data_IF_054811084744
#
_entry.id   IF_054811084744
#
_cell.length_a   1.000
_cell.length_b   1.000
_cell.length_c   1.000
_cell.angle_alpha   90.00
_cell.angle_beta   90.00
_cell.angle_gamma   90.00
#
_symmetry.space_group_name_H-M   'P 1'
#
loop_
_entity.id
_entity.type
_entity.pdbx_description
1 polymer ?
#
# COMPACT_ATOMS: atom_id res chain seq x y z
N UNK A 1 27.85 28.42 -7.26
CA UNK A 1 26.66 27.14 -6.81
C UNK A 1 27.40 25.87 -6.29
N UNK A 2 26.73 25.78 -4.90
CA UNK A 2 27.54 24.91 -4.27
C UNK A 2 26.50 23.71 -4.86
N UNK A 3 26.78 22.50 -5.29
CA UNK A 3 25.90 21.33 -5.62
C UNK A 3 25.43 20.92 -4.45
N UNK A 4 24.38 21.18 -3.66
CA UNK A 4 23.98 20.15 -2.89
C UNK A 4 23.76 18.46 -3.12
N UNK A 5 24.91 18.12 -2.17
CA UNK A 5 24.55 16.50 -2.63
C UNK A 5 23.63 15.85 -2.34
N UNK A 6 22.75 15.39 -3.15
CA UNK A 6 21.81 14.49 -2.83
C UNK A 6 22.08 13.56 -2.19
N UNK A 7 21.12 13.02 -0.92
CA UNK A 7 21.60 11.82 -0.15
C UNK A 7 20.26 10.69 -0.65
N UNK A 8 21.23 9.92 -0.69
CA UNK A 8 19.99 8.73 -1.45
C UNK A 8 20.29 7.61 -0.82
N UNK A 9 18.77 7.08 -0.15
CA UNK A 9 18.53 5.74 0.53
C UNK A 9 17.68 4.92 -0.54
N UNK A 10 18.09 3.35 -0.20
CA UNK A 10 17.98 2.33 -0.68
C UNK A 10 16.36 1.74 0.03
N UNK A 11 15.24 1.29 -0.16
CA UNK A 11 13.72 0.85 0.65
C UNK A 11 13.41 -0.78 -0.72
N UNK A 12 13.67 -1.33 0.33
CA UNK A 12 12.67 -2.28 -0.19
C UNK A 12 11.78 -3.12 -0.03
N UNK A 13 10.43 -3.29 -0.47
CA UNK A 13 8.99 -3.81 -0.03
C UNK A 13 9.01 -4.95 -1.10
N UNK A 14 8.49 -6.53 0.38
CA UNK A 14 8.26 -7.55 -0.60
C UNK A 14 6.78 -7.58 0.08
N UNK A 15 6.45 -8.53 -1.25
CA UNK A 15 4.54 -9.04 -1.15
C UNK A 15 5.42 -10.71 0.04
N UNK A 16 5.39 -10.28 1.02
CA UNK A 16 5.31 -11.35 2.35
C UNK A 16 6.93 -11.41 2.74
N UNK A 17 6.89 -10.58 3.74
CA UNK A 17 7.81 -10.52 4.70
C UNK A 17 9.35 -10.31 4.84
N UNK A 18 9.65 -9.05 5.48
CA UNK A 18 10.54 -9.02 6.20
C UNK A 18 12.03 -8.52 5.46
N UNK A 19 12.00 -7.80 5.52
CA UNK A 19 13.34 -6.35 5.68
C UNK A 19 13.64 -5.13 5.27
N UNK A 20 12.68 -4.30 6.30
CA UNK A 20 12.67 -2.81 6.09
C UNK A 20 13.67 -2.68 6.96
N UNK A 21 14.89 -1.93 6.23
CA UNK A 21 15.72 -1.07 7.17
C UNK A 21 14.70 0.20 7.84
N UNK A 22 15.00 0.14 9.32
CA UNK A 22 14.53 0.98 10.06
C UNK A 22 14.61 2.49 10.09
N UNK A 23 13.78 2.70 9.91
CA UNK A 23 13.43 4.36 10.34
C UNK A 23 12.23 4.83 11.03
N UNK A 24 12.44 5.33 12.30
CA UNK A 24 10.90 5.34 13.11
C UNK A 24 10.23 6.70 12.80
N UNK A 25 9.49 6.43 12.73
CA UNK A 25 8.17 7.54 13.55
C UNK A 25 7.57 8.27 12.14
N UNK A 26 5.82 8.34 12.18
CA UNK A 26 5.47 9.05 11.25
C UNK A 26 4.30 10.25 11.92
N UNK A 27 4.23 10.71 11.18
CA UNK A 27 2.74 11.68 11.32
C UNK A 27 1.64 10.76 11.16
N UNK A 28 0.22 11.23 11.90
CA UNK A 28 -1.06 10.65 11.68
C UNK A 28 -1.39 10.79 10.25
N UNK A 29 -0.94 10.09 8.74
CA UNK A 29 -1.42 10.09 7.94
C UNK A 29 -2.53 9.07 7.55
N UNK A 30 -3.79 9.28 6.64
CA UNK A 30 -4.22 8.45 6.12
C UNK A 30 -3.62 6.97 5.27
N UNK A 31 -3.98 5.85 5.70
CA UNK A 31 -3.37 4.62 4.84
C UNK A 31 -1.85 4.46 4.99
N UNK A 32 -1.29 3.34 5.04
CA UNK A 32 -0.03 3.58 5.39
C UNK A 32 0.53 4.07 4.27
N UNK A 33 1.48 4.83 4.32
CA UNK A 33 2.08 6.01 2.77
C UNK A 33 3.92 5.41 3.44
N UNK A 34 4.33 4.86 2.58
CA UNK A 34 5.56 4.75 3.24
C UNK A 34 6.55 6.53 3.01
N UNK A 35 7.29 6.46 3.72
CA UNK A 35 7.68 7.38 4.46
C UNK A 35 8.67 7.43 4.95
N UNK A 36 9.37 8.20 5.24
CA UNK A 36 10.81 8.48 6.44
C UNK A 36 10.98 9.23 7.69
N UNK A 37 11.51 8.93 8.71
CA UNK A 37 11.38 9.77 9.42
C UNK A 37 12.72 10.05 10.10
N UNK A 38 12.92 11.15 10.45
CA UNK A 38 14.30 11.69 10.95
C UNK A 38 13.70 12.79 12.36
N UNK A 39 14.97 13.08 13.20
CA UNK A 39 14.57 13.90 14.03
C UNK A 39 13.68 15.34 13.96
N UNK A 40 13.51 15.84 12.84
CA UNK A 40 12.63 16.62 12.48
C UNK A 40 11.11 16.79 12.09
N UNK A 41 11.52 15.75 11.43
CA UNK A 41 9.63 15.29 10.83
C UNK A 41 9.64 13.68 10.27
N UNK A 42 8.49 13.51 9.47
CA UNK A 42 8.37 12.61 8.22
C UNK A 42 8.27 12.90 7.07
N UNK A 43 8.65 12.10 6.01
CA UNK A 43 7.76 13.20 4.94
C UNK A 43 7.51 11.65 3.77
N UNK A 44 6.75 11.90 3.62
CA UNK A 44 6.06 10.77 2.53
C UNK A 44 6.50 10.18 0.86
N UNK A 45 7.18 8.96 0.97
CA UNK A 45 7.45 8.88 -1.10
C UNK A 45 6.62 9.27 -1.67
N UNK A 46 6.89 9.83 -2.61
CA UNK A 46 6.30 10.07 -3.82
C UNK A 46 7.28 10.61 -5.20
N UNK A 47 6.50 10.36 -6.04
CA UNK A 47 7.10 10.80 -7.66
C UNK A 47 6.81 12.68 -7.44
N UNK A 48 7.65 13.55 -7.57
CA UNK A 48 7.54 14.71 -7.57
C UNK A 48 7.07 15.34 -8.56
N UNK A 49 7.36 14.85 -9.89
CA UNK A 49 7.63 14.97 -11.20
C UNK A 49 6.74 13.92 -11.94
N UNK A 50 5.68 14.49 -12.87
CA UNK A 50 4.71 13.53 -13.52
C UNK A 50 5.07 13.82 -14.96
N UNK A 51 5.07 12.56 -16.03
CA UNK A 51 4.75 11.43 -15.70
C UNK A 51 5.70 10.80 -14.96
N UNK A 52 5.38 9.46 -13.93
CA UNK A 52 6.07 8.67 -13.59
C UNK A 52 7.22 7.75 -15.19
N UNK A 53 8.52 7.80 -14.99
CA UNK A 53 9.37 6.81 -15.83
C UNK A 53 9.43 5.94 -15.27
N UNK A 54 9.35 4.91 -16.61
CA UNK A 54 9.52 3.25 -16.58
C UNK A 54 10.04 2.72 -17.98
N UNK A 55 10.82 1.69 -17.48
CA UNK A 55 10.94 0.75 -18.75
C UNK A 55 10.78 -1.13 -17.99
N UNK A 56 11.10 -1.80 -19.24
CA UNK A 56 10.26 -3.30 -18.52
C UNK A 56 11.55 -3.96 -19.59
N UNK A 57 12.18 -4.73 -18.76
CA UNK A 57 13.45 -6.30 -18.93
C UNK A 57 13.01 -6.73 -20.17
N UNK A 58 13.67 -6.45 -21.15
CA UNK A 58 13.32 -7.06 -22.19
C UNK A 58 13.50 -9.01 -21.82
N UNK A 59 13.56 -9.38 -21.10
CA UNK A 59 13.80 -11.25 -20.44
C UNK A 59 12.49 -11.94 -20.93
N UNK A 60 12.27 -12.47 -21.58
CA UNK A 60 11.59 -13.45 -21.38
C UNK A 60 11.87 -14.47 -20.47
N UNK A 61 10.54 -14.92 -19.40
CA UNK A 61 10.38 -15.79 -18.60
C UNK A 61 9.45 -17.42 -18.92
N UNK A 62 9.66 -18.27 -18.74
CA UNK A 62 8.40 -19.64 -18.83
C UNK A 62 7.07 -19.23 -18.47
N UNK A 63 6.38 -19.37 -20.03
CA UNK A 63 5.25 -18.67 -20.18
C UNK A 63 4.53 -16.84 -20.29
N UNK A 64 5.34 -16.52 -20.36
CA UNK A 64 5.45 -14.80 -20.17
C UNK A 64 6.37 -14.53 -20.70
N UNK A 65 5.64 -13.30 -22.11
CA UNK A 65 7.06 -12.86 -22.59
C UNK A 65 7.47 -11.43 -22.43
N UNK A 66 8.59 -10.64 -22.52
CA UNK A 66 8.59 -9.10 -22.02
C UNK A 66 7.34 -8.29 -22.60
N UNK A 67 6.62 -8.55 -23.45
CA UNK A 67 5.35 -7.88 -24.05
C UNK A 67 4.29 -8.24 -23.36
N UNK A 68 4.27 -9.54 -23.04
CA UNK A 68 2.87 -9.19 -21.63
C UNK A 68 3.22 -8.65 -20.51
N UNK A 69 4.35 -9.02 -19.82
CA UNK A 69 4.87 -8.29 -19.05
C UNK A 69 4.38 -6.89 -19.10
N UNK A 70 5.30 -6.24 -20.10
CA UNK A 70 4.46 -4.52 -20.38
C UNK A 70 3.32 -4.62 -20.52
N UNK A 71 2.59 -5.34 -21.38
CA UNK A 71 1.13 -5.19 -20.80
C UNK A 71 -0.05 -5.44 -20.05
N UNK A 72 0.63 -6.32 -19.05
CA UNK A 72 -0.05 -6.11 -17.85
C UNK A 72 0.51 -5.11 -16.86
N UNK A 73 1.77 -4.67 -16.95
CA UNK A 73 1.96 -3.73 -16.10
C UNK A 73 1.58 -2.05 -16.99
N UNK A 74 1.23 -2.22 -17.84
CA UNK A 74 0.27 -0.90 -18.55
C UNK A 74 -1.05 -0.95 -18.05
N UNK A 75 -2.06 -2.03 -18.38
CA UNK A 75 -3.45 -2.11 -17.82
C UNK A 75 -3.09 -1.86 -16.35
N UNK A 76 -2.12 -2.42 -14.95
CA UNK A 76 -2.26 -2.07 -13.97
C UNK A 76 -1.89 -0.33 -13.55
N UNK A 77 -1.03 -0.08 -14.22
CA UNK A 77 -1.40 1.63 -14.06
C UNK A 77 -2.31 2.50 -14.74
N UNK A 78 -2.93 2.28 -16.09
CA UNK A 78 -4.19 2.64 -16.19
C UNK A 78 -5.23 2.62 -15.39
N UNK A 79 -5.13 1.57 -14.40
CA UNK A 79 -6.30 1.08 -13.26
C UNK A 79 -5.97 2.57 -12.39
N UNK A 80 -4.69 2.30 -11.61
CA UNK A 80 -4.23 3.85 -11.33
C UNK A 80 -4.73 5.01 -11.55
N UNK A 81 -4.09 5.23 -12.72
CA UNK A 81 -4.26 6.71 -13.89
C UNK A 81 -5.95 7.05 -13.77
N UNK A 82 -6.83 6.30 -14.35
CA UNK A 82 -8.49 6.34 -13.88
C UNK A 82 -8.83 6.40 -13.03
N UNK A 83 -8.30 6.79 -11.49
CA UNK A 83 -8.60 7.11 -10.40
C UNK A 83 -9.26 8.81 -10.38
N UNK A 84 -10.48 9.23 -10.29
CA UNK A 84 -10.99 10.33 -10.73
C UNK A 84 -10.45 11.71 -10.08
N UNK A 85 -10.06 11.41 -8.41
CA UNK A 85 -9.71 11.98 -7.34
C UNK A 85 -7.82 12.09 -7.47
N UNK A 86 -7.39 11.42 -8.42
CA UNK A 86 -5.92 11.64 -8.30
C UNK A 86 -5.42 12.15 -9.81
N UNK A 87 -4.30 12.62 -9.63
CA UNK A 87 -3.29 13.27 -10.49
C UNK A 87 -2.24 12.41 -10.37
N UNK A 88 -1.77 11.53 -11.05
CA UNK A 88 -0.89 10.02 -11.30
C UNK A 88 -0.94 10.27 -12.84
N UNK A 89 0.32 9.89 -13.57
CA UNK A 89 0.71 9.66 -14.97
C UNK A 89 1.80 8.88 -14.77
N UNK A 90 1.67 7.76 -15.92
CA UNK A 90 3.40 7.25 -16.49
C UNK A 90 3.41 6.77 -17.78
N UNK A 91 4.76 6.92 -18.02
CA UNK A 91 5.05 6.75 -19.40
C UNK A 91 6.55 5.64 -19.33
N UNK A 92 5.77 4.64 -20.37
CA UNK A 92 6.52 3.72 -20.85
C UNK A 92 8.33 4.20 -21.94
N UNK A 93 9.07 4.19 -21.59
CA UNK A 93 10.32 4.87 -22.23
C UNK A 93 10.86 3.57 -22.95
N UNK A 94 10.62 2.28 -22.49
CA UNK A 94 11.22 1.04 -23.84
C UNK A 94 11.24 0.00 -23.26
N UNK A 95 12.15 -0.65 -24.11
CA UNK A 95 12.50 -2.01 -23.40
C UNK A 95 13.84 -1.83 -22.74
N UNK A 96 14.42 -2.51 -21.93
CA UNK A 96 16.19 -2.45 -21.44
C UNK A 96 16.58 -3.94 -20.67
N UNK A 97 17.86 -3.69 -21.25
CA UNK A 97 18.59 -4.95 -20.89
C UNK A 97 18.66 -4.94 -18.84
N UNK A 98 18.62 -3.49 -18.61
CA UNK A 98 19.01 -3.79 -17.36
C UNK A 98 17.67 -4.61 -16.19
N UNK A 99 18.43 -4.91 -15.13
CA UNK A 99 17.71 -5.83 -14.44
C UNK A 99 17.34 -4.93 -13.41
N UNK A 100 15.87 -5.50 -12.37
CA UNK A 100 15.47 -4.85 -11.71
C UNK A 100 16.06 -4.47 -9.85
N UNK A 101 16.33 -3.67 -9.75
CA UNK A 101 17.18 -3.82 -7.75
C UNK A 101 18.81 -2.75 -8.26
N UNK A 102 18.82 -2.27 -9.60
CA UNK A 102 20.13 -1.71 -9.95
C UNK A 102 20.31 -0.19 -9.81
N UNK A 103 20.85 0.66 -8.60
CA UNK A 103 20.97 1.84 -8.97
C UNK A 103 21.58 2.60 -10.54
N UNK A 104 20.52 2.75 -11.26
CA UNK A 104 21.14 2.94 -12.26
C UNK A 104 20.58 4.44 -12.89
N UNK A 105 19.75 4.87 -12.42
CA UNK A 105 18.51 5.83 -12.47
C UNK A 105 17.26 5.68 -13.57
N UNK A 106 17.39 3.90 -13.76
CA UNK A 106 16.22 3.71 -14.43
C UNK A 106 15.22 3.09 -13.70
N UNK A 107 13.69 3.40 -13.46
CA UNK A 107 13.12 2.64 -13.25
C UNK A 107 12.57 1.23 -14.09
N UNK A 108 13.35 0.19 -13.66
CA UNK A 108 12.70 -1.06 -14.54
C UNK A 108 11.73 -1.95 -13.41
N UNK A 109 10.90 -2.63 -14.40
CA UNK A 109 10.21 -3.67 -14.61
C UNK A 109 10.36 -4.95 -14.60
N UNK A 110 10.70 -5.86 -14.03
CA UNK A 110 11.70 -7.26 -14.91
C UNK A 110 11.05 -8.72 -13.90
N UNK A 111 11.45 -9.31 -14.69
CA UNK A 111 11.37 -10.60 -13.57
C UNK A 111 13.08 -10.92 -13.31
N UNK A 112 13.17 -11.50 -11.90
CA UNK A 112 14.65 -12.11 -11.47
C UNK A 112 13.78 -13.19 -10.44
N UNK A 113 14.95 -14.06 -10.57
CA UNK A 113 14.88 -15.94 -10.04
C UNK A 113 15.41 -15.43 -8.78
N UNK A 114 14.29 -15.85 -7.93
CA UNK A 114 14.62 -15.42 -6.33
C UNK A 114 13.74 -17.09 -6.00
N UNK A 115 14.65 -18.13 -5.77
CA UNK A 115 13.93 -18.98 -5.23
C UNK A 115 14.25 -19.23 -3.51
N UNK A 116 14.94 -18.31 -2.97
CA UNK A 116 15.33 -18.00 -1.66
C UNK A 116 14.19 -17.23 -1.13
N UNK A 117 13.48 -16.65 -1.96
CA UNK A 117 12.23 -16.24 -1.32
C UNK A 117 10.75 -16.91 -1.97
N UNK A 118 10.59 -17.85 -1.34
CA UNK A 118 9.45 -18.83 -1.89
C UNK A 118 8.04 -18.99 -2.28
N UNK A 119 8.10 -17.48 -0.80
CA UNK A 119 6.51 -16.53 -0.89
C UNK A 119 6.48 -15.52 -1.24
N UNK A 120 7.54 -14.56 -1.76
CA UNK A 120 7.41 -13.78 -2.09
C UNK A 120 6.94 -13.47 -3.80
N UNK A 121 6.00 -13.17 -4.29
CA UNK A 121 5.66 -12.91 -5.76
C UNK A 121 6.59 -12.23 -6.69
N UNK A 122 6.49 -10.79 -5.89
CA UNK A 122 7.04 -9.62 -6.36
C UNK A 122 7.45 -8.55 -5.37
N UNK A 123 8.32 -7.66 -6.01
CA UNK A 123 8.93 -6.91 -4.63
C UNK A 123 9.30 -5.61 -5.70
N UNK A 124 8.93 -4.46 -5.10
CA UNK A 124 8.95 -3.07 -5.11
C UNK A 124 10.42 -2.27 -3.81
N UNK A 125 11.05 -1.80 -4.88
CA UNK A 125 12.34 -1.08 -4.46
C UNK A 125 12.47 0.55 -4.12
N UNK A 126 13.25 0.81 -3.95
CA UNK A 126 13.36 2.44 -4.04
C UNK A 126 14.40 2.71 -3.72
N UNK A 127 15.38 3.85 -5.05
CA UNK A 127 16.08 5.03 -4.18
C UNK A 127 15.73 6.34 -4.42
N UNK A 128 15.57 6.93 -3.20
CA UNK A 128 15.09 7.62 -3.05
C UNK A 128 16.29 9.24 -2.12
N UNK A 129 15.61 10.24 -2.35
CA UNK A 129 16.20 11.74 -1.69
C UNK A 129 15.59 11.76 0.04
N UNK A 130 16.29 11.35 0.74
CA UNK A 130 15.65 11.17 2.37
C UNK A 130 15.65 12.59 2.71
N UNK A 131 15.69 13.61 2.43
CA UNK A 131 15.43 14.65 2.93
C UNK A 131 13.72 15.32 2.67
N UNK A 132 13.80 14.83 1.17
CA UNK A 132 12.48 15.13 0.79
C UNK A 132 11.25 14.24 0.40
N UNK A 133 11.21 12.57 0.52
CA UNK A 133 10.61 11.78 0.12
C UNK A 133 10.73 11.27 -1.64
N UNK A 134 11.58 12.44 -2.08
CA UNK A 134 11.12 12.36 -3.76
C UNK A 134 11.50 11.05 -3.82
N UNK A 135 10.78 10.16 -4.94
CA UNK A 135 11.22 8.93 -5.44
C UNK A 135 12.13 9.37 -6.38
N UNK A 136 13.16 9.14 -6.62
CA UNK A 136 14.32 9.26 -7.92
C UNK A 136 14.43 7.89 -8.76
N UNK A 137 14.29 6.49 -8.56
CA UNK A 137 14.10 6.01 -8.81
C UNK A 137 13.11 4.37 -8.44
N UNK A 138 12.34 3.71 -8.56
CA UNK A 138 11.87 2.49 -7.97
C UNK A 138 11.94 1.34 -9.43
N UNK A 139 12.06 0.20 -8.67
CA UNK A 139 12.23 -1.08 -9.41
C UNK A 139 11.46 -1.86 -8.89
N UNK A 140 11.06 -2.81 -9.94
CA UNK A 140 9.48 -3.50 -8.89
C UNK A 140 10.26 -5.25 -10.11
N UNK A 141 10.54 -6.38 -9.06
CA UNK A 141 10.95 -7.75 -9.46
C UNK A 141 9.67 -8.58 -9.85
N UNK A 142 9.11 -9.39 -10.36
CA UNK A 142 8.33 -10.35 -10.19
C UNK A 142 8.98 -11.74 -10.06
N UNK A 143 8.76 -12.40 -9.10
CA UNK A 143 9.82 -13.98 -8.95
C UNK A 143 9.67 -14.69 -9.74
N UNK A 144 10.41 -14.86 -10.79
CA UNK A 144 10.65 -16.16 -12.09
C UNK A 144 10.15 -17.62 -11.83
N UNK A 145 10.75 -17.60 -9.93
CA UNK A 145 10.41 -18.94 -9.75
C UNK A 145 9.05 -19.44 -9.34
N UNK A 146 8.13 -18.71 -9.64
CA UNK A 146 6.62 -18.75 -9.44
C UNK A 146 6.00 -19.08 -10.56
N UNK A 147 4.58 -19.62 -10.82
CA UNK A 147 4.20 -19.66 -11.92
C UNK A 147 3.63 -18.73 -12.21
N UNK A 148 3.46 -17.93 -13.47
CA UNK A 148 2.75 -16.51 -14.10
C UNK A 148 1.41 -17.34 -14.94
N UNK A 149 0.54 -16.29 -14.81
CA UNK A 149 -0.62 -16.54 -15.65
C UNK A 149 -0.64 -14.61 -16.35
N UNK A 150 -1.17 -14.73 -17.66
CA UNK A 150 -1.76 -13.99 -18.26
C UNK A 150 -2.74 -13.45 -18.55
N UNK A 151 -3.66 -14.46 -18.99
CA UNK A 151 -5.03 -15.07 -19.20
C UNK A 151 -5.85 -14.18 -18.66
N UNK A 152 -7.30 -13.81 -19.05
CA UNK A 152 -8.12 -13.02 -19.11
C UNK A 152 -8.97 -13.88 -17.74
N UNK A 153 -9.23 -14.59 -17.43
CA UNK A 153 -9.57 -15.25 -16.51
C UNK A 153 -8.86 -16.15 -15.29
N UNK A 154 -8.05 -15.55 -15.24
CA UNK A 154 -7.16 -16.58 -14.56
C UNK A 154 -6.82 -18.43 -14.93
N UNK A 155 -5.89 -18.75 -14.60
CA UNK A 155 -5.19 -20.18 -14.34
C UNK A 155 -4.73 -20.96 -13.40
N UNK A 156 -5.80 -21.89 -12.98
CA UNK A 156 -5.35 -22.75 -11.95
C UNK A 156 -3.38 -22.73 -12.20
N UNK A 157 -3.02 -23.14 -10.91
CA UNK A 157 -1.49 -23.05 -10.40
C UNK A 157 -1.10 -21.89 -10.88
N UNK A 158 -1.31 -20.87 -11.28
CA UNK A 158 -0.87 -20.08 -11.82
C UNK A 158 -1.06 -18.19 -10.76
N UNK A 159 0.01 -17.87 -10.75
CA UNK A 159 -0.38 -16.21 -9.90
C UNK A 159 -0.81 -15.68 -11.43
N UNK A 160 -1.77 -14.29 -11.07
CA UNK A 160 -2.27 -13.51 -11.97
C UNK A 160 -1.24 -12.22 -11.76
N UNK A 161 -0.49 -12.06 -12.96
CA UNK A 161 0.86 -10.94 -12.70
C UNK A 161 0.11 -10.13 -13.59
N UNK A 162 -1.25 -9.51 -13.66
CA UNK A 162 -1.87 -8.14 -13.45
C UNK A 162 -2.40 -7.98 -12.41
N UNK A 163 -3.02 -8.58 -11.44
CA UNK A 163 -3.43 -8.37 -9.86
C UNK A 163 -1.92 -8.11 -9.61
N UNK A 164 -1.41 -8.42 -9.69
CA UNK A 164 -0.06 -8.42 -8.67
C UNK A 164 0.95 -7.37 -9.09
N UNK A 165 0.95 -7.06 -10.64
CA UNK A 165 1.45 -5.62 -10.95
C UNK A 165 0.72 -4.16 -10.49
N UNK A 166 -0.57 -4.84 -10.21
CA UNK A 166 -1.36 -3.27 -9.65
C UNK A 166 -0.97 -3.24 -8.45
N UNK A 167 -0.76 -4.09 -7.39
CA UNK A 167 -0.32 -4.11 -6.41
C UNK A 167 1.15 -3.52 -5.89
N UNK A 168 2.31 -4.39 -6.68
CA UNK A 168 3.36 -3.09 -6.87
C UNK A 168 3.50 -1.95 -7.48
N UNK A 169 2.40 -1.08 -8.57
CA UNK A 169 2.38 -0.28 -9.18
C UNK A 169 1.85 0.75 -8.20
N UNK A 170 1.09 -0.07 -6.59
CA UNK A 170 0.63 1.33 -5.63
C UNK A 170 1.86 1.16 -4.35
N UNK A 171 2.64 0.19 -4.52
CA UNK A 171 4.00 0.67 -4.21
C UNK A 171 4.90 1.56 -4.98
N UNK A 172 4.92 1.07 -6.19
CA UNK A 172 5.68 2.47 -7.12
C UNK A 172 5.21 3.37 -7.10
N UNK A 173 3.80 4.01 -6.49
CA UNK A 173 3.77 5.57 -6.43
C UNK A 173 3.67 5.68 -4.59
N UNK A 174 4.07 5.40 -3.73
CA UNK A 174 4.16 5.40 -2.41
C UNK A 174 2.93 4.91 -1.38
N UNK A 175 2.36 3.83 -2.08
CA UNK A 175 2.02 3.57 -0.80
C UNK A 175 2.43 2.10 -0.45
N UNK A 176 1.99 2.13 1.66
CA UNK A 176 2.36 0.80 1.94
C UNK A 176 1.12 -0.58 1.89
N UNK A 177 1.09 -0.94 2.79
CA UNK A 177 0.21 -2.15 2.50
C UNK A 177 -1.47 -1.47 3.56
N UNK A 178 -2.25 -2.03 3.11
CA UNK A 178 -3.41 -1.96 3.67
C UNK A 178 -3.70 -3.38 4.87
N UNK A 179 -4.26 -3.18 5.81
CA UNK A 179 -5.13 -4.20 6.85
C UNK A 179 -6.15 -4.59 6.26
N UNK A 180 -6.96 -3.95 5.33
CA UNK A 180 -8.50 -4.38 5.01
C UNK A 180 -8.02 -5.58 4.11
N UNK A 181 -8.17 -6.53 5.17
CA UNK A 181 -8.71 -8.15 4.22
C UNK A 181 -8.78 -9.24 5.80
N UNK A 182 -9.58 -10.29 5.51
CA UNK A 182 -10.19 -11.35 6.28
C UNK A 182 -8.97 -12.56 5.61
N UNK A 183 -8.39 -13.69 6.50
CA UNK A 183 -7.67 -14.51 6.06
C UNK A 183 -7.99 -15.75 7.38
N UNK A 184 -7.23 -16.61 7.12
CA UNK A 184 -7.51 -17.73 7.77
C UNK A 184 -5.71 -18.24 7.57
N UNK A 185 -5.67 -19.35 8.95
CA UNK A 185 -4.10 -19.84 8.81
C UNK A 185 -4.35 -21.13 7.99
N UNK A 186 -3.31 -21.42 7.30
CA UNK A 186 -3.51 -23.21 6.29
C UNK A 186 -2.68 -23.75 7.50
N UNK A 187 -3.33 -25.22 7.10
CA UNK A 187 -2.13 -26.55 8.13
C UNK A 187 -0.91 -26.98 7.60
N UNK A 188 -0.40 -25.86 5.98
CA UNK A 188 1.23 -26.30 5.76
C UNK A 188 1.80 -25.11 6.03
N UNK A 189 0.87 -24.22 6.56
CA UNK A 189 1.93 -22.73 6.96
C UNK A 189 1.20 -21.80 5.82
N UNK A 190 1.10 -20.38 6.10
CA UNK A 190 1.14 -19.26 5.88
C UNK A 190 -0.29 -19.19 5.82
N UNK A 191 -0.92 -18.08 5.15
CA UNK A 191 -2.46 -17.71 5.40
C UNK A 191 -3.36 -17.64 4.07
N UNK A 192 -4.69 -18.55 4.30
CA UNK A 192 -5.63 -17.93 3.18
C UNK A 192 -6.23 -16.78 2.89
N UNK A 193 -6.40 -16.12 2.02
CA UNK A 193 -7.47 -15.08 1.93
C UNK A 193 -8.75 -15.31 1.94
N UNK A 194 -9.88 -14.93 2.57
CA UNK A 194 -10.92 -14.70 2.31
C UNK A 194 -11.64 -13.95 1.92
N UNK A 195 -11.21 -12.71 1.88
CA UNK A 195 -11.63 -11.26 1.05
C UNK A 195 -10.81 -9.98 0.99
N UNK A 196 -10.42 -9.29 0.28
CA UNK A 196 -9.77 -8.31 0.76
C UNK A 196 -10.48 -7.17 0.28
N UNK A 197 -10.26 -5.87 0.94
CA UNK A 197 -10.99 -4.78 0.79
C UNK A 197 -9.95 -3.59 0.12
N UNK A 198 -8.77 -4.29 -0.21
CA UNK A 198 -7.42 -3.20 -0.76
C UNK A 198 -6.77 -4.37 -1.65
N UNK A 199 -6.36 -3.37 -2.95
CA UNK A 199 -5.77 -4.44 -3.99
C UNK A 199 -4.08 -4.35 -2.92
N UNK A 200 -3.68 -3.15 -1.72
CA UNK A 200 -2.76 -3.32 -1.20
C UNK A 200 -2.98 -3.83 0.40
N UNK A 201 -3.38 -5.42 0.08
CA UNK A 201 -3.14 -6.22 1.23
C UNK A 201 -2.48 -6.93 0.57
N UNK A 202 -1.51 -7.46 1.81
CA UNK A 202 -0.12 -7.76 1.79
C UNK A 202 -0.50 -9.26 1.16
N UNK A 203 -1.24 -9.62 1.25
CA UNK A 203 -1.42 -11.55 0.83
C UNK A 203 -2.19 -11.73 -0.15
N UNK A 204 -1.43 -12.24 -1.53
CA UNK A 204 -2.41 -12.48 -2.64
C UNK A 204 -3.49 -13.02 -2.88
N UNK A 205 -4.66 -13.10 -3.30
CA UNK A 205 -5.21 -14.33 -3.68
C UNK A 205 -4.57 -15.71 -4.40
N UNK A 206 -5.08 -16.54 -3.77
CA UNK A 206 -4.75 -17.98 -4.55
C UNK A 206 -4.62 -18.09 -5.83
N UNK A 207 -3.75 -18.70 -6.12
CA UNK A 207 -3.02 -19.18 -8.00
C UNK A 207 -4.54 -19.72 -8.71
N UNK A 208 -5.04 -18.73 -10.05
CA UNK A 208 -6.15 -18.80 -10.76
C UNK A 208 -7.05 -17.73 -9.95
N UNK A 209 -6.96 -17.33 -9.47
CA UNK A 209 -7.53 -16.23 -9.04
C UNK A 209 -7.47 -14.65 -9.98
N UNK A 210 -8.51 -13.35 -10.04
CA UNK A 210 -8.46 -12.32 -10.71
C UNK A 210 -8.71 -11.63 -10.26
N UNK A 211 -9.72 -11.49 -9.11
CA UNK A 211 -9.79 -10.31 -8.39
C UNK A 211 -9.23 -9.30 -7.81
N UNK A 212 -8.01 -9.21 -7.92
CA UNK A 212 -7.09 -8.60 -7.38
C UNK A 212 -6.92 -7.38 -8.51
N UNK A 213 -7.41 -7.36 -10.18
CA UNK A 213 -7.32 -6.58 -11.05
C UNK A 213 -8.23 -4.93 -10.70
N UNK A 214 -8.39 -4.97 -9.75
CA UNK A 214 -9.42 -3.58 -9.00
C UNK A 214 -8.88 -2.98 -8.30
N UNK A 215 -9.32 -1.62 -8.32
CA UNK A 215 -9.17 -1.03 -6.94
C UNK A 215 -10.57 -0.88 -6.07
N UNK A 216 -9.66 -0.59 -4.76
CA UNK A 216 -11.10 -0.83 -3.72
C UNK A 216 -10.83 0.84 -3.42
N UNK A 217 -12.18 0.89 -2.22
CA UNK A 217 -12.19 2.59 -1.86
C UNK A 217 -11.09 3.10 -0.95
N UNK A 218 -10.34 1.96 -0.54
CA UNK A 218 -9.42 2.31 0.74
C UNK A 218 -7.84 2.69 -0.54
N UNK A 219 -7.61 1.90 -1.30
CA UNK A 219 -6.65 2.30 -2.29
C UNK A 219 -6.80 3.54 -3.20
N UNK A 220 -8.16 4.06 -3.35
CA UNK A 220 -8.40 5.43 -4.28
C UNK A 220 -8.34 5.92 -3.12
N UNK A 221 -8.67 6.28 -2.31
CA UNK A 221 -8.45 6.97 -1.26
C UNK A 221 -6.70 7.61 -1.03
N UNK A 222 -6.10 6.64 -0.96
CA UNK A 222 -4.65 6.46 -0.86
C UNK A 222 -3.76 7.44 -1.32
N UNK A 223 -4.13 6.84 -2.96
CA UNK A 223 -3.50 7.42 -3.74
C UNK A 223 -3.87 8.68 -4.24
N UNK A 224 -5.11 8.95 -3.87
CA UNK A 224 -5.65 10.48 -3.97
C UNK A 224 -4.76 11.37 -3.19
N UNK A 225 -4.65 10.35 -1.76
CA UNK A 225 -3.75 12.06 -0.82
C UNK A 225 -2.74 11.92 -1.05
N UNK A 226 -1.63 11.03 -1.49
CA UNK A 226 -0.39 10.90 -2.14
C UNK A 226 -0.25 12.20 -2.81
N UNK A 227 -1.40 12.56 -4.30
CA UNK A 227 -1.27 12.78 -5.80
C UNK A 227 -2.91 13.51 -5.72
N UNK A 228 -3.28 14.40 -4.95
CA UNK A 228 -4.46 14.71 -5.12
C UNK A 228 -4.89 15.82 -6.49
N UNK A 229 -6.03 15.39 -7.09
CA UNK A 229 -6.68 16.61 -8.11
C UNK A 229 -7.27 17.74 -6.95
N UNK A 230 -7.38 18.37 -8.24
CA UNK A 230 -7.65 19.97 -7.84
C UNK A 230 -9.04 19.50 -6.70
N UNK A 231 -9.92 18.62 -6.67
CA UNK A 231 -11.39 18.67 -6.20
C UNK A 231 -11.16 17.69 -5.10
N UNK A 232 -10.14 16.77 -4.80
CA UNK A 232 -10.06 15.73 -3.49
C UNK A 232 -10.48 16.25 -2.73
N UNK A 233 -9.54 17.23 -2.05
CA UNK A 233 -9.81 18.18 -0.32
C UNK A 233 -11.49 18.73 -0.27
N UNK A 234 -11.65 19.40 -1.51
CA UNK A 234 -12.88 19.97 -1.55
C UNK A 234 -14.23 19.09 -1.61
N UNK A 235 -13.77 17.87 -1.98
CA UNK A 235 -15.15 17.01 -2.34
C UNK A 235 -15.07 16.11 -1.09
N UNK A 236 -14.07 15.39 -0.81
CA UNK A 236 -13.76 14.63 0.28
C UNK A 236 -13.53 15.07 1.89
N UNK A 237 -13.85 14.35 2.72
CA UNK A 237 -13.67 14.66 4.18
C UNK A 237 -12.92 13.80 4.96
N UNK A 238 -12.45 14.09 5.91
CA UNK A 238 -11.98 13.40 7.11
C UNK A 238 -12.12 13.06 8.66
N UNK A 239 -12.05 12.13 9.22
CA UNK A 239 -12.20 11.76 10.64
C UNK A 239 -10.80 11.47 11.18
N UNK A 240 -10.84 12.18 12.06
CA UNK A 240 -9.74 12.06 13.30
C UNK A 240 -10.14 11.55 14.65
N UNK A 241 -9.00 10.69 15.86
CA UNK A 241 -9.44 10.86 17.09
C UNK A 241 -8.08 10.12 17.76
N UNK A 242 -8.05 9.41 18.66
CA UNK A 242 -7.42 8.16 19.26
C UNK A 242 -8.45 7.18 19.68
N UNK A 243 -7.35 6.15 19.24
CA UNK A 243 -7.84 4.68 19.97
C UNK A 243 -6.99 4.87 21.72
N UNK A 244 -7.65 3.97 22.47
CA UNK A 244 -7.20 3.90 23.89
C UNK A 244 -7.37 2.96 24.55
N UNK A 245 -6.36 2.09 25.34
CA UNK A 245 -6.89 1.21 26.08
C UNK A 245 -6.22 1.32 27.76
N UNK A 246 -7.15 1.25 28.62
CA UNK A 246 -6.77 1.49 29.82
C UNK A 246 -6.51 3.23 29.80
N UNK A 247 -7.38 3.83 29.40
CA UNK A 247 -6.47 5.00 29.11
C UNK A 247 -5.10 5.57 28.28
N UNK A 248 -4.37 4.58 28.12
CA UNK A 248 -3.28 4.47 27.62
C UNK A 248 -3.12 4.42 25.57
N UNK A 249 -2.59 5.27 24.73
CA UNK A 249 -2.63 5.38 23.30
C UNK A 249 -2.11 3.95 23.14
N UNK A 250 -3.02 3.54 22.05
CA UNK A 250 -2.66 2.45 20.96
C UNK A 250 -1.34 2.71 19.48
N UNK A 251 -0.42 2.17 19.55
CA UNK A 251 -0.14 2.33 18.36
C UNK A 251 -0.36 1.35 18.04
N UNK A 252 -0.61 1.12 16.40
CA UNK A 252 -0.75 0.12 15.35
C UNK A 252 -2.29 -0.43 15.49
N UNK A 253 -3.18 -0.23 16.19
CA UNK A 253 -4.72 0.02 16.44
C UNK A 253 -5.20 0.23 14.46
N UNK A 254 -5.90 -0.42 13.46
CA UNK A 254 -6.36 -0.40 12.81
C UNK A 254 -7.79 0.32 12.80
N UNK A 255 -7.73 1.25 12.46
CA UNK A 255 -9.32 2.03 12.53
C UNK A 255 -9.57 2.13 11.20
N UNK A 256 -11.03 1.47 11.02
CA UNK A 256 -12.01 1.43 9.68
C UNK A 256 -13.24 2.37 9.67
N UNK A 257 -13.53 3.10 8.73
CA UNK A 257 -14.52 3.62 8.37
C UNK A 257 -15.61 2.99 7.31
N UNK A 258 -16.79 2.84 7.95
CA UNK A 258 -17.43 2.08 7.24
C UNK A 258 -18.57 2.90 6.31
N UNK A 259 -18.88 3.21 4.89
CA UNK A 259 -19.93 4.09 4.60
C UNK A 259 -21.03 2.94 4.53
N UNK A 260 -22.41 2.90 5.34
CA UNK A 260 -23.40 2.11 4.96
C UNK A 260 -24.12 2.09 4.12
N UNK A 261 -24.04 3.63 3.35
CA UNK A 261 -24.98 3.74 1.99
C UNK A 261 -23.96 2.97 0.94
N UNK A 262 -22.89 2.96 0.78
CA UNK A 262 -22.09 2.42 -0.52
C UNK A 262 -21.53 0.87 -0.04
N UNK A 263 -21.16 0.61 1.17
CA UNK A 263 -20.20 -0.69 1.65
C UNK A 263 -19.07 -0.11 1.54
N UNK A 264 -18.73 0.95 1.24
CA UNK A 264 -16.96 1.29 1.52
C UNK A 264 -16.31 1.16 2.00
N UNK A 265 -15.40 0.78 2.49
CA UNK A 265 -14.55 0.70 3.45
C UNK A 265 -13.32 1.19 2.96
N UNK A 266 -12.49 2.42 3.97
CA UNK A 266 -11.39 2.83 4.50
C UNK A 266 -10.87 2.99 5.67
N UNK A 267 -9.63 2.39 6.06
CA UNK A 267 -8.49 2.06 6.64
C UNK A 267 -7.37 3.33 7.03
N UNK A 268 -7.20 3.51 8.30
CA UNK A 268 -5.67 3.50 8.98
C UNK A 268 -5.34 3.16 10.42
N UNK A 269 -4.64 3.77 10.56
CA UNK A 269 -3.52 3.31 11.97
C UNK A 269 -3.44 4.59 12.39
N UNK A 270 -3.59 3.65 13.87
CA UNK A 270 -3.10 4.80 14.89
C UNK A 270 -1.17 4.22 14.78
N UNK A 271 -0.86 5.56 14.43
CA UNK A 271 0.76 5.97 13.91
C UNK A 271 1.47 6.31 15.39
N UNK A 272 1.11 6.84 16.20
CA UNK A 272 1.58 7.40 17.25
C UNK A 272 1.82 6.65 18.58
N UNK A 273 2.42 6.96 19.49
CA UNK A 273 2.29 6.06 20.73
C UNK A 273 1.17 6.54 21.51
N UNK A 274 0.42 8.10 21.42
CA UNK A 274 -0.68 8.52 21.98
C UNK A 274 -2.09 7.85 21.34
N UNK A 275 -1.83 6.92 20.40
CA UNK A 275 -3.01 6.67 19.93
C UNK A 275 -4.09 7.46 18.47
N UNK A 276 -3.03 8.13 17.95
CA UNK A 276 -3.71 9.11 17.43
C UNK A 276 -4.35 8.60 15.65
N UNK A 277 -5.11 8.59 15.00
CA UNK A 277 -5.40 8.74 13.87
C UNK A 277 -6.19 9.45 13.29
N UNK A 278 -5.64 9.22 11.85
CA UNK A 278 -6.53 10.34 10.92
C UNK A 278 -7.32 9.20 9.43
N UNK A 279 -8.34 9.89 9.14
CA UNK A 279 -8.55 8.77 7.82
C UNK A 279 -9.31 9.65 7.37
N UNK A 280 -8.71 10.18 5.75
CA UNK A 280 -8.81 10.93 4.73
C UNK A 280 -9.29 10.09 3.77
N UNK A 281 -10.29 11.02 2.66
CA UNK A 281 -10.48 10.55 1.45
C UNK A 281 -11.95 10.21 1.42
N UNK A 282 -12.66 10.35 2.99
CA UNK A 282 -13.90 9.66 3.04
C UNK A 282 -14.78 10.25 1.97
N UNK A 283 -16.29 10.15 1.70
CA UNK A 283 -17.28 10.58 1.26
C UNK A 283 -18.02 11.39 2.31
N UNK A 284 -18.41 12.39 1.77
CA UNK A 284 -18.90 13.39 2.75
C UNK A 284 -20.56 12.27 3.07
N UNK A 285 -20.90 11.90 4.83
CA UNK A 285 -21.92 11.66 4.78
C UNK A 285 -21.41 10.84 6.20
N UNK A 286 -22.72 9.67 6.51
CA UNK A 286 -22.87 9.43 7.79
C UNK A 286 -21.25 8.16 7.61
N UNK A 287 -20.84 7.24 8.47
CA UNK A 287 -19.97 6.80 9.02
C UNK A 287 -19.83 6.07 9.61
N UNK A 288 -19.95 4.68 9.62
CA UNK A 288 -19.55 3.94 11.04
C UNK A 288 -18.11 3.40 11.33
N UNK A 289 -17.19 3.69 12.63
CA UNK A 289 -16.18 3.41 12.81
C UNK A 289 -16.50 2.00 13.60
N UNK A 290 -15.04 1.52 13.23
CA UNK A 290 -14.54 0.07 13.80
C UNK A 290 -12.95 0.51 14.61
N UNK A 291 -12.37 -0.37 15.25
CA UNK A 291 -11.10 -0.56 15.79
C UNK A 291 -10.87 -1.78 15.63
N UNK A 292 -10.02 -2.21 15.24
CA UNK A 292 -9.94 -3.73 15.31
C UNK A 292 -7.83 -4.02 16.00
N UNK A 293 -7.87 -4.87 16.02
CA UNK A 293 -6.32 -5.64 16.29
C UNK A 293 -5.84 -6.07 14.87
N UNK A 294 -4.19 -5.70 14.26
CA UNK A 294 -3.44 -6.45 13.61
C UNK A 294 -3.26 -7.51 13.70
N UNK A 295 -4.53 -8.54 13.27
CA UNK A 295 -4.57 -10.29 13.50
C UNK A 295 -4.61 -10.63 11.77
N UNK A 296 -5.15 -10.19 10.81
CA UNK A 296 -4.95 -11.16 9.97
C UNK A 296 -3.81 -10.98 9.05
N UNK A 297 -2.34 -10.56 9.23
CA UNK A 297 -1.62 -10.36 8.52
C UNK A 297 -0.22 -10.52 9.73
N UNK A 298 1.09 -10.86 8.92
CA UNK A 298 2.33 -10.94 9.92
C UNK A 298 2.28 -9.69 10.15
N UNK A 299 2.87 -8.93 11.35
CA UNK A 299 2.66 -7.66 12.18
C UNK A 299 3.90 -6.92 10.61
N UNK A 300 4.99 -7.57 10.87
CA UNK A 300 6.00 -6.90 9.84
C UNK A 300 6.06 -6.35 8.23
N UNK A 301 4.37 -7.18 7.78
CA UNK A 301 4.27 -6.45 6.52
C UNK A 301 3.50 -4.97 6.93
N UNK A 302 3.50 -4.74 8.11
CA UNK A 302 2.65 -3.45 8.03
C UNK A 302 4.03 -2.35 8.91
N UNK A 303 4.81 -2.84 9.89
CA UNK A 303 5.46 -2.08 10.60
C UNK A 303 7.12 -2.59 11.02
N UNK A 304 7.82 -2.26 10.90
CA UNK A 304 9.38 -2.88 11.20
C UNK A 304 9.20 -2.24 13.14
N UNK A 305 8.52 -3.25 13.69
CA UNK A 305 8.74 -3.48 14.92
C UNK A 305 8.60 -4.63 15.25
N UNK A 306 9.29 -5.30 16.27
CA UNK A 306 9.09 -6.21 17.10
C UNK A 306 7.51 -7.04 17.41
N UNK A 307 6.91 -5.89 18.30
CA UNK A 307 5.61 -6.13 18.44
C UNK A 307 4.57 -4.87 18.50
N UNK A 308 3.48 -5.52 18.71
CA UNK A 308 1.97 -4.09 18.74
C UNK A 308 1.24 -4.68 19.48
N UNK A 309 1.14 -4.13 20.46
CA UNK A 309 -0.87 -4.43 21.25
C UNK A 309 -1.43 -4.62 20.60
N UNK A 310 -1.95 -6.32 19.95
CA UNK A 310 -3.21 -6.82 19.31
C UNK A 310 -3.95 -7.65 20.85
N UNK A 311 -3.62 -7.15 21.49
CA UNK A 311 -4.57 -8.01 22.81
C UNK A 311 -5.93 -6.85 22.69
N UNK A 312 -6.39 -6.73 22.35
CA UNK A 312 -7.79 -5.99 22.53
C UNK A 312 -9.20 -6.96 21.64
N UNK A 313 -9.75 -5.77 22.31
CA UNK A 313 -11.21 -7.05 21.32
C UNK A 313 -11.64 -5.33 19.96
N UNK A 314 -12.15 -6.49 18.97
CA UNK A 314 -12.84 -5.57 18.22
C UNK A 314 -13.93 -4.85 18.37
N UNK A 315 -13.64 -2.86 18.26
CA UNK A 315 -14.55 -2.07 18.88
C UNK A 315 -15.40 -1.26 18.27
N UNK A 316 -16.89 -1.04 17.90
CA UNK A 316 -17.38 -0.03 17.47
C UNK A 316 -17.58 1.08 17.94
N UNK A 317 -17.03 2.18 17.32
CA UNK A 317 -17.32 3.33 18.36
C UNK A 317 -19.21 3.71 18.32
N UNK A 318 -19.30 4.37 19.74
CA UNK A 318 -21.09 4.11 19.79
C UNK A 318 -21.71 4.96 18.95
N UNK A 319 -21.28 5.78 18.17
CA UNK A 319 -22.53 7.35 17.45
C UNK A 319 -21.77 6.90 16.22
N UNK A 320 -22.50 7.31 15.09
CA UNK A 320 -22.60 7.58 13.80
C UNK A 320 -21.60 8.84 13.59
N UNK A 321 -20.63 8.67 12.81
CA UNK A 321 -20.03 9.72 12.64
C UNK A 321 -19.95 10.58 11.56
N UNK A 322 -20.85 11.44 11.37
CA UNK A 322 -20.93 12.70 10.18
C UNK A 322 -19.58 13.41 9.10
N UNK A 323 -19.24 12.88 8.84
CA UNK A 323 -17.63 13.22 7.83
C UNK A 323 -18.22 14.55 6.95
N UNK A 324 -17.98 15.96 7.23
CA UNK A 324 -18.16 16.80 6.62
C UNK A 324 -17.72 17.09 4.73
N UNK A 325 -17.95 17.80 3.98
CA UNK A 325 -17.43 17.89 2.90
C UNK A 325 -16.62 18.78 2.69
N UNK A 326 -15.10 18.71 2.48
CA UNK A 326 -13.88 19.63 3.08
C UNK A 326 -13.57 19.61 3.97
N UNK A 327 -13.40 18.95 5.23
CA UNK A 327 -12.65 19.15 5.74
C UNK A 327 -13.20 17.97 7.09
N UNK A 328 -12.69 18.03 8.00
CA UNK A 328 -12.68 16.82 9.20
C UNK A 328 -13.63 16.68 10.05
N UNK A 329 -13.57 15.63 11.02
CA UNK A 329 -15.07 15.83 12.16
C UNK A 329 -14.20 16.60 12.91
N UNK A 330 -14.28 16.85 14.26
CA UNK A 330 -14.13 17.05 15.65
C UNK A 330 -13.07 15.95 16.25
N UNK A 331 -12.40 15.70 16.72
CA UNK A 331 -11.36 14.59 17.39
C UNK A 331 -12.69 13.55 18.41
N UNK A 332 -12.34 12.74 18.11
CA UNK A 332 -12.80 11.42 18.85
C UNK A 332 -11.94 10.50 19.83
N UNK A 333 -12.69 10.06 20.62
CA UNK A 333 -11.79 8.88 21.59
C UNK A 333 -12.42 7.59 21.28
N UNK A 334 -11.75 6.62 21.17
CA UNK A 334 -12.40 4.81 20.78
C UNK A 334 -11.66 4.20 21.89
N UNK A 335 -12.63 4.16 23.75
CA UNK A 335 -11.98 3.15 24.20
C UNK A 335 -11.85 1.88 23.77
N UNK A 336 -10.89 0.68 23.89
CA UNK A 336 -10.60 -0.29 23.37
C UNK A 336 -10.34 -1.43 24.43
N UNK A 337 -11.46 -2.29 24.75
CA UNK A 337 -11.16 -3.49 25.99
C UNK A 337 -9.93 -4.34 25.52
N UNK A 338 -9.02 -5.15 26.59
CA UNK A 338 -8.47 -6.45 26.21
C UNK A 338 -9.15 -7.63 25.92
N UNK A 339 -9.05 -8.36 25.33
CA UNK A 339 -9.40 -9.76 25.28
C UNK A 339 -9.62 -10.68 26.74
#
# INVERSE_FOLDING_TARGET
MRRCARVRGRIVISLLASAIAAVSGTPAQAYLKLGLRDSVGSVSLRWTTQPAHYSVNDRDVSGVSSEQLRQAIERAFRTWEDVPTASVRFQFDGFTSAEPLEDDNTSTFGFLSRPDLDRVLASTSFFVDTRTGEILESDVFFNSSVPWSVTQNGEPGRFDLESIALHEAGHFLGLSHSALGETEPRSGGGRRVLGAGAVMFPIAFASGNVEGRRLFPDDIAGVSDIYPDAGFRQDTGSVQGRVTKDGDGIFGAHVVAYDPRTGDLVGNFALEETGEFIIAGLRPGTHILRVEPLDDAEIESFFDRPSLDVDFQPTFYERLVVVPRGGGTPSIEIPVRAR
#
